data_IF_829306192346
#
_entry.id   IF_829306192346
#
_cell.length_a   1.000
_cell.length_b   1.000
_cell.length_c   1.000
_cell.angle_alpha   90.00
_cell.angle_beta   90.00
_cell.angle_gamma   90.00
#
_symmetry.space_group_name_H-M   'P 1'
#
loop_
_entity.id
_entity.type
_entity.pdbx_description
1 polymer ?
#
# COMPACT_ATOMS: atom_id res chain seq x y z
N UNK A 1 42.67 -11.91 -83.56
CA UNK A 1 41.14 -12.83 -82.54
C UNK A 1 41.85 -13.11 -81.22
N UNK A 2 40.61 -12.48 -80.63
CA UNK A 2 40.59 -11.90 -79.32
C UNK A 2 40.63 -13.65 -78.02
N UNK A 3 41.51 -13.52 -77.40
CA UNK A 3 41.18 -13.42 -75.55
C UNK A 3 42.53 -13.09 -74.83
N UNK A 4 42.47 -12.28 -73.55
CA UNK A 4 43.51 -12.30 -72.76
C UNK A 4 43.70 -12.98 -71.72
N UNK A 5 44.53 -13.75 -70.89
CA UNK A 5 44.69 -14.42 -69.96
C UNK A 5 45.47 -13.40 -68.79
N UNK A 6 45.05 -12.71 -67.66
CA UNK A 6 45.15 -12.06 -66.67
C UNK A 6 45.06 -13.03 -65.25
N UNK A 7 46.23 -13.29 -64.64
CA UNK A 7 46.88 -13.41 -63.36
C UNK A 7 45.79 -13.55 -62.44
N UNK A 8 45.71 -14.53 -61.22
CA UNK A 8 45.00 -14.46 -60.27
C UNK A 8 46.20 -13.71 -59.14
N UNK A 9 44.87 -12.93 -58.37
CA UNK A 9 45.56 -12.54 -57.35
C UNK A 9 44.24 -13.33 -55.92
N UNK A 10 44.86 -13.93 -55.06
CA UNK A 10 44.47 -14.17 -53.90
C UNK A 10 43.79 -12.79 -52.88
N UNK A 11 42.43 -13.11 -52.38
CA UNK A 11 42.14 -11.92 -51.50
C UNK A 11 41.42 -13.01 -50.51
N UNK A 12 42.25 -13.09 -49.41
CA UNK A 12 41.50 -13.52 -48.14
C UNK A 12 40.68 -12.81 -47.68
N UNK A 13 39.15 -13.32 -47.50
CA UNK A 13 37.86 -12.24 -46.48
C UNK A 13 38.08 -13.38 -45.29
N UNK A 14 38.06 -12.43 -44.78
CA UNK A 14 37.72 -12.96 -42.76
C UNK A 14 36.57 -12.39 -42.31
N UNK A 15 35.20 -13.25 -42.45
CA UNK A 15 34.14 -12.81 -42.03
C UNK A 15 33.80 -12.99 -40.48
N UNK A 16 33.94 -11.67 -39.85
CA UNK A 16 33.44 -11.66 -38.46
C UNK A 16 32.19 -12.05 -38.31
N UNK A 17 32.37 -13.29 -37.34
CA UNK A 17 30.79 -13.68 -36.61
C UNK A 17 30.67 -12.92 -35.41
N UNK A 18 29.66 -11.69 -35.60
CA UNK A 18 29.12 -11.37 -34.29
C UNK A 18 28.57 -12.05 -32.99
N UNK A 19 29.16 -12.50 -32.34
CA UNK A 19 28.61 -13.88 -30.98
C UNK A 19 28.02 -12.25 -30.52
N UNK A 20 26.48 -11.97 -29.93
CA UNK A 20 25.87 -11.66 -29.07
C UNK A 20 25.94 -12.34 -27.83
N UNK A 21 26.43 -12.16 -27.33
CA UNK A 21 26.73 -12.90 -25.63
C UNK A 21 25.54 -12.35 -25.12
N UNK A 22 24.51 -13.60 -25.13
CA UNK A 22 23.41 -13.20 -23.79
C UNK A 22 23.97 -13.41 -22.96
N UNK A 23 24.30 -12.17 -21.74
CA UNK A 23 24.48 -11.99 -20.30
C UNK A 23 23.41 -12.81 -19.68
N UNK A 24 23.32 -13.59 -19.34
CA UNK A 24 22.34 -14.12 -18.39
C UNK A 24 21.50 -12.71 -17.32
N UNK A 25 20.13 -12.98 -17.35
CA UNK A 25 19.94 -11.72 -16.19
C UNK A 25 20.29 -12.36 -14.95
N UNK A 26 20.81 -11.62 -14.16
CA UNK A 26 21.68 -11.52 -12.72
C UNK A 26 20.27 -12.20 -12.06
N UNK A 27 20.05 -13.54 -11.40
CA UNK A 27 18.79 -13.41 -10.50
C UNK A 27 18.38 -12.08 -9.53
N UNK A 28 17.35 -11.81 -9.01
CA UNK A 28 17.11 -10.68 -8.10
C UNK A 28 17.55 -11.66 -6.45
N UNK A 29 18.29 -10.50 -6.04
CA UNK A 29 18.21 -10.77 -4.10
C UNK A 29 17.37 -11.44 -3.85
N UNK A 30 17.66 -12.49 -2.21
CA UNK A 30 16.12 -12.55 -1.76
C UNK A 30 15.68 -11.03 -1.21
N UNK A 31 14.48 -10.80 -0.88
CA UNK A 31 13.65 -9.68 -0.69
C UNK A 31 13.89 -8.92 -1.68
N UNK A 32 14.60 -9.11 -2.94
CA UNK A 32 13.75 -8.77 -4.21
C UNK A 32 13.41 -8.98 -5.47
N UNK A 33 13.04 -7.62 -6.34
CA UNK A 33 11.67 -8.01 -7.49
C UNK A 33 12.20 -8.50 -8.38
N UNK A 34 11.66 -9.87 -8.85
CA UNK A 34 11.90 -10.75 -9.83
C UNK A 34 11.73 -10.18 -11.34
N UNK A 35 11.09 -9.51 -11.12
CA UNK A 35 10.00 -8.36 -12.34
C UNK A 35 9.63 -7.35 -11.73
N UNK A 36 8.62 -6.66 -12.52
CA UNK A 36 8.21 -5.04 -12.40
C UNK A 36 9.10 -4.07 -12.78
N UNK A 37 8.91 -2.67 -12.37
CA UNK A 37 9.56 -1.82 -12.83
C UNK A 37 9.76 -1.13 -11.83
N UNK A 38 10.91 -0.23 -11.12
CA UNK A 38 11.24 0.60 -10.54
C UNK A 38 10.46 1.88 -10.55
N UNK A 39 9.41 2.08 -9.49
CA UNK A 39 8.83 3.57 -9.49
C UNK A 39 9.83 4.77 -9.07
N UNK A 40 10.80 4.18 -8.52
CA UNK A 40 12.67 5.88 -8.43
C UNK A 40 13.12 5.04 -8.09
N UNK A 41 14.81 5.78 -8.47
CA UNK A 41 15.36 5.60 -7.86
C UNK A 41 15.71 5.53 -6.28
N UNK A 42 16.80 5.29 -5.63
CA UNK A 42 16.92 5.25 -4.23
C UNK A 42 15.44 4.71 -3.11
N UNK A 43 15.61 5.17 -2.25
CA UNK A 43 14.70 4.65 -1.21
C UNK A 43 13.08 4.74 -1.69
N UNK A 44 12.11 3.93 -1.52
CA UNK A 44 10.92 3.88 -1.71
C UNK A 44 9.74 2.71 -0.89
N UNK A 45 9.42 3.35 0.04
CA UNK A 45 9.03 2.51 1.35
C UNK A 45 7.24 2.54 1.29
N UNK A 46 6.67 2.05 1.81
CA UNK A 46 5.22 1.85 1.87
C UNK A 46 4.57 2.62 0.89
N UNK A 47 4.61 1.76 -0.14
CA UNK A 47 3.25 2.39 -1.52
C UNK A 47 2.30 2.98 -1.24
N UNK A 48 1.20 3.58 -1.75
CA UNK A 48 0.02 3.96 -1.65
C UNK A 48 -0.45 3.96 -3.52
N UNK A 49 -1.24 3.48 -3.89
CA UNK A 49 -2.02 3.74 -5.40
C UNK A 49 -3.65 3.82 -5.19
N UNK A 50 -3.66 5.11 -5.63
CA UNK A 50 -5.47 5.28 -5.64
C UNK A 50 -5.88 5.19 -7.89
N UNK A 51 -7.05 5.60 -7.73
CA UNK A 51 -7.68 5.39 -9.57
C UNK A 51 -8.50 7.56 -8.87
N UNK A 52 -8.16 8.34 -9.38
CA UNK A 52 -9.35 9.67 -9.57
C UNK A 52 -10.40 8.93 -9.79
N UNK A 53 -11.39 8.94 -8.92
CA UNK A 53 -13.00 9.14 -8.93
C UNK A 53 -13.72 10.47 -9.28
N UNK A 54 -13.13 11.44 -8.55
CA UNK A 54 -13.86 12.43 -8.48
C UNK A 54 -13.21 13.60 -8.55
N UNK A 55 -12.42 13.60 -9.48
CA UNK A 55 -11.23 14.88 -10.33
C UNK A 55 -11.88 15.76 -11.62
N UNK A 56 -13.24 15.01 -12.20
CA UNK A 56 -13.65 16.08 -13.14
C UNK A 56 -12.27 15.39 -15.00
N UNK A 57 -12.10 16.43 -15.42
CA UNK A 57 -11.57 16.25 -16.45
C UNK A 57 -9.98 15.15 -15.94
N UNK A 58 -9.33 14.80 -15.08
CA UNK A 58 -8.68 14.12 -14.48
C UNK A 58 -8.94 12.64 -13.96
N UNK A 59 -10.17 12.75 -13.97
CA UNK A 59 -11.03 11.14 -13.47
C UNK A 59 -10.13 9.87 -14.34
N UNK A 60 -10.11 9.28 -13.99
CA UNK A 60 -9.15 8.07 -14.04
C UNK A 60 -7.94 7.79 -14.13
N UNK A 61 -6.97 9.01 -13.75
CA UNK A 61 -5.26 9.11 -14.06
C UNK A 61 -5.39 8.12 -12.05
N UNK A 62 -4.15 7.59 -12.48
CA UNK A 62 -3.60 6.86 -11.22
C UNK A 62 -2.33 7.95 -10.52
N UNK A 63 -2.88 8.22 -9.47
CA UNK A 63 -1.78 8.71 -8.52
C UNK A 63 -1.02 7.62 -7.61
N UNK A 64 0.17 7.47 -7.30
CA UNK A 64 1.10 6.72 -6.16
C UNK A 64 1.54 7.61 -5.45
N UNK A 65 1.94 7.35 -4.14
CA UNK A 65 2.89 8.32 -3.38
C UNK A 65 3.76 6.72 -2.59
N UNK A 66 5.03 7.33 -2.26
CA UNK A 66 5.74 6.75 -1.30
C UNK A 66 6.37 7.45 -0.36
N UNK A 67 7.11 6.96 0.76
CA UNK A 67 7.46 7.98 1.70
C UNK A 67 9.25 6.91 1.15
N UNK A 68 9.96 8.59 0.93
CA UNK A 68 11.20 8.57 0.51
C UNK A 68 12.38 9.85 1.78
N UNK A 69 13.26 10.17 1.20
CA UNK A 69 14.03 11.20 1.92
C UNK A 69 14.89 12.10 0.58
N UNK A 70 14.44 13.42 0.88
CA UNK A 70 15.49 14.44 0.50
C UNK A 70 16.76 14.49 0.64
N UNK A 71 17.18 15.39 -0.66
CA UNK A 71 18.79 15.52 -0.22
C UNK A 71 19.34 15.67 1.21
N UNK A 72 19.01 16.14 2.08
CA UNK A 72 19.18 16.29 3.47
C UNK A 72 18.91 15.22 4.34
N UNK A 73 17.94 14.49 3.67
CA UNK A 73 17.74 12.92 4.60
C UNK A 73 16.45 12.97 5.36
N UNK A 74 15.38 14.39 5.27
CA UNK A 74 14.66 14.74 5.72
C UNK A 74 13.19 13.74 5.15
N UNK A 75 12.67 13.12 5.70
CA UNK A 75 11.57 12.28 5.30
C UNK A 75 10.37 13.03 4.34
N UNK A 76 9.89 12.61 3.37
CA UNK A 76 8.87 13.02 2.80
C UNK A 76 8.08 12.12 2.11
N UNK A 77 7.21 12.48 2.15
CA UNK A 77 5.69 12.01 1.04
C UNK A 77 6.25 12.10 -0.40
N UNK A 78 6.46 11.36 -1.62
CA UNK A 78 6.83 11.28 -3.35
C UNK A 78 5.38 10.86 -3.92
N UNK A 79 5.06 12.19 -4.84
CA UNK A 79 3.76 11.85 -4.84
C UNK A 79 4.32 11.66 -7.08
N UNK A 80 3.07 10.35 -7.38
CA UNK A 80 3.57 10.12 -8.58
C UNK A 80 1.80 10.30 -9.41
N UNK A 81 2.21 10.46 -10.61
CA UNK A 81 1.20 9.94 -11.59
C UNK A 81 1.42 9.12 -12.89
N UNK A 82 0.28 8.26 -12.67
CA UNK A 82 0.36 7.99 -14.61
C UNK A 82 -0.74 8.26 -15.21
N UNK A 83 -0.39 8.40 -16.29
CA UNK A 83 -1.92 8.85 -17.11
C UNK A 83 -1.91 7.71 -18.21
N UNK A 84 -1.25 6.63 -18.79
CA UNK A 84 -1.24 5.60 -19.28
C UNK A 84 -1.52 3.86 -18.96
N UNK A 85 -2.56 4.28 -17.67
CA UNK A 85 -3.16 3.22 -16.98
C UNK A 85 -2.37 2.30 -15.89
N UNK A 86 -1.12 3.06 -15.45
CA UNK A 86 0.13 2.33 -14.92
C UNK A 86 1.25 1.62 -15.71
N UNK A 87 1.54 1.77 -16.87
CA UNK A 87 2.34 1.13 -17.59
C UNK A 87 3.79 2.26 -17.58
N UNK A 88 3.84 3.73 -16.95
CA UNK A 88 4.61 4.68 -16.35
C UNK A 88 4.25 5.49 -14.79
N UNK A 89 5.52 5.51 -14.44
CA UNK A 89 4.72 6.91 -13.65
C UNK A 89 6.03 8.02 -13.64
N UNK A 90 5.08 9.24 -13.32
CA UNK A 90 5.97 10.25 -13.15
C UNK A 90 5.39 11.18 -11.90
N UNK A 91 6.88 11.90 -11.06
CA UNK A 91 7.13 12.45 -10.13
C UNK A 91 6.33 13.43 -10.37
N UNK A 92 5.19 13.95 -9.93
CA UNK A 92 4.17 15.04 -9.89
C UNK A 92 4.50 16.35 -9.10
N UNK A 93 4.98 15.71 -7.48
CA UNK A 93 4.80 16.74 -6.52
C UNK A 93 5.56 16.30 -4.96
N UNK A 94 5.41 16.59 -4.45
CA UNK A 94 5.64 15.84 -3.08
C UNK A 94 4.89 16.89 -1.86
N UNK A 95 4.79 16.05 -0.45
CA UNK A 95 4.48 16.30 1.04
C UNK A 95 5.03 16.49 1.85
N UNK A 96 5.88 17.69 2.20
CA UNK A 96 6.91 17.60 3.10
C UNK A 96 6.51 18.33 4.34
N UNK A 97 6.68 17.71 5.83
CA UNK A 97 6.35 17.94 7.04
C UNK A 97 7.35 18.58 7.79
N UNK A 98 7.17 19.56 8.16
CA UNK A 98 8.83 20.06 8.65
C UNK A 98 9.31 18.97 9.89
N UNK A 99 8.10 18.37 10.60
CA UNK A 99 8.59 17.57 11.38
C UNK A 99 8.92 16.30 10.78
N UNK A 100 9.23 15.79 9.69
CA UNK A 100 9.15 14.31 9.18
C UNK A 100 10.95 14.43 9.50
N UNK A 101 12.05 15.79 9.61
CA UNK A 101 13.25 15.42 9.58
C UNK A 101 13.49 14.56 10.60
N UNK A 102 12.48 14.81 11.91
CA UNK A 102 12.79 13.52 12.67
C UNK A 102 11.93 12.32 12.50
N UNK A 103 12.27 11.90 11.41
CA UNK A 103 11.40 10.42 11.55
C UNK A 103 9.70 10.65 10.66
N UNK A 104 9.77 9.72 9.38
CA UNK A 104 8.66 9.68 9.08
C UNK A 104 8.66 8.14 8.59
N UNK A 105 7.12 7.80 9.14
CA UNK A 105 6.61 6.22 8.54
C UNK A 105 5.26 6.55 7.78
N UNK A 106 5.04 5.70 7.14
CA UNK A 106 3.86 4.80 6.88
C UNK A 106 2.48 5.83 6.46
N UNK A 107 2.67 6.36 4.97
CA UNK A 107 2.26 7.08 4.65
C UNK A 107 0.55 6.55 3.75
N UNK A 108 -0.82 7.83 3.76
CA UNK A 108 -1.43 7.27 3.09
C UNK A 108 -1.92 8.43 2.37
N UNK A 109 -2.59 8.16 1.63
CA UNK A 109 -2.94 8.61 0.19
C UNK A 109 -4.87 8.50 -0.59
N UNK A 110 -5.94 8.98 0.27
CA UNK A 110 -7.04 9.02 -0.68
C UNK A 110 -7.82 10.38 -1.31
N UNK A 111 -8.59 10.21 -2.16
CA UNK A 111 -9.29 11.00 -2.62
C UNK A 111 -10.57 11.28 -2.04
N UNK A 112 -10.81 12.69 -1.59
CA UNK A 112 -12.67 12.56 -1.07
C UNK A 112 -13.58 12.39 -2.19
N UNK A 113 -14.61 11.57 -1.59
CA UNK A 113 -15.48 10.80 -2.78
C UNK A 113 -16.68 12.04 -2.82
N UNK A 114 -16.78 13.08 -1.61
CA UNK A 114 -17.72 14.17 -1.50
C UNK A 114 -17.19 15.25 -1.08
N UNK A 115 -17.56 16.44 -1.18
CA UNK A 115 -17.38 17.34 0.01
C UNK A 115 -17.41 17.08 1.70
N UNK A 116 -16.42 17.39 2.39
CA UNK A 116 -15.94 17.39 3.87
C UNK A 116 -15.98 18.93 3.87
N UNK A 117 -16.67 19.45 5.24
CA UNK A 117 -16.54 21.40 4.62
C UNK A 117 -16.32 21.93 3.74
N UNK A 118 -15.25 22.22 4.02
CA UNK A 118 -14.66 23.36 2.71
C UNK A 118 -13.88 22.45 1.82
N UNK A 119 -13.29 21.24 1.74
CA UNK A 119 -12.92 20.79 1.00
C UNK A 119 -13.47 19.91 0.24
N UNK A 120 -13.88 20.52 -1.62
CA UNK A 120 -14.38 19.86 -2.67
C UNK A 120 -13.98 17.97 -2.88
N UNK A 121 -15.01 17.70 -3.33
CA UNK A 121 -15.09 15.86 -3.79
C UNK A 121 -13.45 16.39 -4.90
N UNK A 122 -13.18 15.50 -4.87
CA UNK A 122 -11.48 15.10 -5.72
C UNK A 122 -10.41 15.72 -5.20
N UNK A 123 -10.58 16.51 -4.00
CA UNK A 123 -9.22 17.31 -2.76
C UNK A 123 -8.79 15.76 -2.78
N UNK A 124 -7.51 15.84 -2.92
CA UNK A 124 -6.49 14.30 -2.26
C UNK A 124 -5.71 14.75 -1.05
N UNK A 125 -6.39 14.06 0.10
CA UNK A 125 -5.71 13.57 1.72
C UNK A 125 -4.41 13.06 1.32
N UNK A 126 -3.46 13.60 2.03
CA UNK A 126 -2.50 12.90 2.59
C UNK A 126 -1.91 13.09 4.22
N UNK A 127 -1.83 11.81 4.77
CA UNK A 127 -1.47 11.80 6.09
C UNK A 127 -0.34 10.83 6.43
N UNK A 128 0.94 10.78 7.20
CA UNK A 128 1.85 10.26 7.68
C UNK A 128 1.88 9.95 9.29
N UNK A 129 2.79 9.40 9.63
CA UNK A 129 3.54 9.16 11.20
C UNK A 129 4.45 10.43 10.70
N UNK A 130 4.33 10.82 11.61
CA UNK A 130 5.70 12.17 12.05
C UNK A 130 6.62 12.16 13.45
N UNK A 131 7.72 12.11 13.26
CA UNK A 131 8.45 12.58 14.57
C UNK A 131 8.67 10.87 15.44
N UNK A 132 9.38 9.99 14.87
CA UNK A 132 9.42 8.89 15.56
C UNK A 132 10.76 8.83 16.14
N UNK A 133 11.64 9.65 15.23
CA UNK A 133 13.22 9.43 16.25
C UNK A 133 13.54 10.78 16.86
N UNK A 134 12.60 11.65 16.94
CA UNK A 134 12.77 12.63 17.85
C UNK A 134 12.98 12.61 19.32
N UNK A 135 14.61 12.88 20.06
CA UNK A 135 14.47 12.80 21.54
C UNK A 135 13.70 13.32 22.09
N UNK A 136 12.64 13.70 22.28
CA UNK A 136 11.38 13.66 22.77
C UNK A 136 10.30 13.40 21.99
N UNK A 137 10.47 11.82 22.00
CA UNK A 137 9.24 11.48 20.72
C UNK A 137 7.88 11.82 21.28
N UNK A 138 7.55 12.70 20.34
CA UNK A 138 5.21 12.67 20.57
C UNK A 138 5.65 12.87 19.36
N UNK A 139 4.71 11.65 18.66
CA UNK A 139 4.35 11.06 17.22
C UNK A 139 3.36 12.39 17.18
N UNK A 140 3.35 13.13 15.56
CA UNK A 140 2.24 13.46 14.85
C UNK A 140 1.31 12.89 13.75
N UNK A 141 0.17 13.10 13.22
CA UNK A 141 -0.55 12.59 12.61
C UNK A 141 -0.75 14.13 11.32
N UNK A 142 -0.03 14.92 10.90
CA UNK A 142 -0.29 16.11 9.97
C UNK A 142 -1.66 15.75 9.26
N UNK A 143 -2.02 16.50 8.54
CA UNK A 143 -2.99 16.21 7.03
C UNK A 143 -3.02 17.10 6.79
N UNK A 144 -2.42 17.19 5.29
CA UNK A 144 -1.98 17.41 3.93
C UNK A 144 -3.15 17.23 3.04
N UNK A 145 -3.40 18.67 2.61
CA UNK A 145 -4.46 18.63 0.97
C UNK A 145 -4.07 19.17 -0.21
N UNK A 146 -4.28 18.40 -1.37
CA UNK A 146 -4.14 18.92 -2.97
C UNK A 146 -5.68 19.09 -3.47
N UNK A 147 -5.16 20.44 -4.17
CA UNK A 147 -6.73 20.72 -5.23
C UNK A 147 -6.36 20.27 -6.51
N UNK A 148 -4.86 20.21 -6.76
CA UNK A 148 -4.54 19.98 -8.42
C UNK A 148 -3.81 18.86 -8.55
N UNK A 149 -4.43 18.01 -8.34
CA UNK A 149 -4.52 16.36 -8.13
C UNK A 149 -3.07 15.64 -8.01
N UNK A 150 -2.43 17.07 -6.73
CA UNK A 150 -1.44 16.00 -5.96
C UNK A 150 0.00 17.20 -6.19
N UNK A 151 -0.10 17.65 -6.80
CA UNK A 151 1.22 18.70 -7.15
C UNK A 151 1.33 19.90 -6.50
N UNK A 152 0.67 20.44 -5.72
CA UNK A 152 0.76 21.02 -4.54
C UNK A 152 0.29 20.46 -3.44
N UNK A 153 0.55 20.96 -2.14
CA UNK A 153 0.25 20.24 -1.01
C UNK A 153 -0.10 21.54 -0.57
N UNK A 154 -1.00 21.63 1.39
CA UNK A 154 -0.88 22.73 2.08
C UNK A 154 -1.31 21.85 3.15
N UNK A 155 -0.96 22.22 4.52
CA UNK A 155 -1.04 21.33 5.33
C UNK A 155 -2.93 22.38 6.00
N UNK A 156 -3.55 21.21 6.44
CA UNK A 156 -4.68 21.70 7.11
C UNK A 156 -4.65 21.85 8.84
N UNK A 157 -4.05 20.88 9.64
CA UNK A 157 -3.52 20.91 10.68
C UNK A 157 -2.86 19.17 11.01
N UNK A 158 -3.38 18.82 12.55
CA UNK A 158 -2.99 17.82 12.53
C UNK A 158 -3.70 17.38 13.41
N UNK A 159 -4.35 15.78 13.11
CA UNK A 159 -5.37 14.89 13.81
C UNK A 159 -5.02 14.63 15.42
N UNK A 160 -3.78 14.32 15.52
CA UNK A 160 -3.58 13.99 17.09
C UNK A 160 -2.01 14.39 17.39
N UNK A 161 -1.42 14.51 18.32
CA UNK A 161 -0.09 14.59 18.74
C UNK A 161 -0.26 13.30 20.15
N UNK A 162 0.87 12.29 20.24
CA UNK A 162 0.90 11.56 21.54
C UNK A 162 1.23 12.11 22.40
N UNK A 163 0.12 11.68 23.58
CA UNK A 163 0.20 12.31 24.77
C UNK A 163 1.31 11.73 25.75
N UNK A 164 1.80 10.94 25.19
CA UNK A 164 3.42 9.94 25.91
C UNK A 164 4.38 9.70 24.36
N UNK A 165 5.32 8.79 24.83
CA UNK A 165 6.48 8.61 23.66
C UNK A 165 5.80 7.34 22.63
N UNK A 166 4.69 6.72 23.28
CA UNK A 166 3.56 5.43 22.85
C UNK A 166 3.62 5.89 20.86
N UNK A 167 4.01 5.43 20.51
CA UNK A 167 3.68 5.92 18.64
C UNK A 167 2.13 6.03 18.03
N UNK A 168 2.19 6.53 16.99
CA UNK A 168 1.02 6.84 16.53
C UNK A 168 1.14 6.16 14.86
N UNK A 169 0.77 4.84 14.12
CA UNK A 169 1.29 4.40 13.01
C UNK A 169 0.27 4.49 12.58
N UNK A 170 0.63 4.62 11.01
CA UNK A 170 -0.30 3.98 10.18
C UNK A 170 -1.88 4.55 9.19
N UNK A 171 -2.16 6.03 8.89
CA UNK A 171 -2.95 6.51 8.98
C UNK A 171 -3.89 6.01 7.65
N UNK A 172 -5.04 5.79 8.23
CA UNK A 172 -6.85 5.31 7.11
C UNK A 172 -7.25 6.47 6.89
N UNK A 173 -7.27 6.96 5.95
CA UNK A 173 -8.89 7.97 5.71
C UNK A 173 -9.95 7.13 5.01
N UNK A 174 -11.71 7.62 5.43
CA UNK A 174 -12.46 7.05 4.70
C UNK A 174 -13.31 8.49 5.05
N UNK A 175 -14.28 8.46 4.08
CA UNK A 175 -15.84 9.01 4.53
C UNK A 175 -16.56 8.90 4.80
N UNK A 176 -17.26 8.42 6.61
CA UNK A 176 -18.77 8.43 6.65
C UNK A 176 -19.33 8.17 5.92
N UNK A 177 -20.68 7.62 6.53
CA UNK A 177 -22.05 7.43 5.53
C UNK A 177 -22.37 8.67 5.96
N UNK A 178 -22.44 8.94 6.45
CA UNK A 178 -23.16 10.71 7.02
C UNK A 178 -22.32 11.94 6.10
N UNK A 179 -21.16 11.83 6.14
CA UNK A 179 -20.42 12.24 4.94
C UNK A 179 -19.09 13.10 5.86
N UNK A 180 -18.84 12.71 6.90
CA UNK A 180 -17.90 12.97 7.73
C UNK A 180 -16.46 12.38 7.40
N UNK A 181 -15.40 13.31 7.69
CA UNK A 181 -13.55 12.10 7.18
C UNK A 181 -13.52 11.63 8.49
N UNK A 182 -12.72 10.15 8.52
CA UNK A 182 -12.74 9.68 9.71
C UNK A 182 -10.94 8.94 9.38
N UNK A 183 -10.28 9.12 10.15
CA UNK A 183 -8.97 8.65 10.16
C UNK A 183 -8.57 7.89 11.19
N UNK A 184 -8.19 6.69 11.17
CA UNK A 184 -7.74 5.76 11.47
C UNK A 184 -6.65 4.66 11.81
N UNK A 185 -5.96 5.01 13.06
CA UNK A 185 -3.96 4.36 13.50
C UNK A 185 -4.12 3.61 14.20
N UNK A 186 -2.76 3.14 14.17
CA UNK A 186 -2.21 2.24 15.20
C UNK A 186 -1.63 3.25 16.25
N UNK A 187 -2.47 2.97 17.85
CA UNK A 187 -2.00 3.83 18.80
C UNK A 187 -1.14 2.70 19.96
N UNK A 188 -0.13 2.97 20.16
CA UNK A 188 0.66 2.78 21.39
C UNK A 188 0.73 3.27 22.78
N UNK A 189 -0.23 4.32 22.48
CA UNK A 189 -0.02 5.85 23.50
C UNK A 189 -0.55 5.23 25.40
N UNK A 190 -1.28 4.01 24.73
CA UNK A 190 -1.92 2.79 26.15
C UNK A 190 -1.16 2.07 26.81
N UNK A 191 -0.33 2.03 26.45
CA UNK A 191 0.65 1.11 27.64
C UNK A 191 0.41 1.17 29.45
N UNK A 192 0.83 0.71 29.91
CA UNK A 192 1.15 -1.12 29.84
C UNK A 192 -0.47 -1.63 29.21
N UNK A 193 -1.42 -0.88 29.34
CA UNK A 193 -2.82 -1.66 29.42
C UNK A 193 -2.69 -2.57 28.44
N UNK A 194 -2.31 -1.21 26.75
CA UNK A 194 -2.64 -1.94 25.56
C UNK A 194 -1.16 -2.09 25.43
N UNK A 195 -0.56 -2.89 24.49
CA UNK A 195 0.87 -3.11 23.47
C UNK A 195 0.47 -2.01 22.52
N UNK A 196 -0.29 -2.30 21.93
CA UNK A 196 -0.79 -1.20 20.94
C UNK A 196 -2.70 -1.35 20.45
N UNK A 197 -3.12 -0.32 20.40
CA UNK A 197 -5.10 -0.39 19.63
C UNK A 197 -5.16 0.17 18.33
N UNK A 198 -5.95 -0.38 17.96
CA UNK A 198 -6.54 0.30 16.92
C UNK A 198 -7.60 1.54 17.19
N UNK A 199 -6.98 2.90 16.95
CA UNK A 199 -8.39 4.43 17.50
C UNK A 199 -8.72 5.20 16.06
N UNK A 200 -9.91 5.95 16.66
CA UNK A 200 -10.12 6.83 15.48
C UNK A 200 -10.64 8.26 15.86
N UNK A 201 -10.46 9.11 14.92
CA UNK A 201 -10.86 10.32 15.25
C UNK A 201 -11.59 10.81 13.71
N UNK A 202 -12.67 11.23 14.11
CA UNK A 202 -13.50 12.22 13.00
C UNK A 202 -13.62 13.98 13.17
N UNK A 203 -14.20 13.98 11.61
CA UNK A 203 -13.64 15.29 11.37
C UNK A 203 -14.80 15.86 10.64
N UNK A 204 -15.51 17.15 10.55
CA UNK A 204 -16.34 17.41 9.58
C UNK A 204 -16.04 18.45 8.92
N UNK A 205 -14.80 18.57 9.12
CA UNK A 205 -14.28 19.70 8.25
C UNK A 205 -12.25 19.33 7.55
N UNK A 206 -11.86 18.51 7.92
CA UNK A 206 -10.56 17.85 7.59
C UNK A 206 -9.73 18.93 8.75
N UNK A 207 -10.00 19.94 9.39
CA UNK A 207 -9.36 20.78 9.90
C UNK A 207 -9.30 20.33 11.63
N UNK A 208 -10.83 20.55 12.08
CA UNK A 208 -10.90 19.59 13.91
C UNK A 208 -11.10 18.55 13.97
N UNK A 209 -10.54 18.00 14.52
CA UNK A 209 -10.32 16.78 14.24
C UNK A 209 -11.42 16.05 16.25
N UNK A 210 -12.10 15.30 16.55
CA UNK A 210 -12.16 14.39 17.85
C UNK A 210 -11.32 13.83 18.65
N UNK A 211 -11.16 13.67 19.80
CA UNK A 211 -10.32 13.04 20.83
C UNK A 211 -10.27 11.60 20.19
N UNK A 212 -9.38 11.17 19.94
CA UNK A 212 -9.35 9.36 19.68
C UNK A 212 -9.93 8.26 20.70
N UNK A 213 -10.81 7.67 19.84
CA UNK A 213 -11.61 6.63 20.54
C UNK A 213 -11.04 5.01 19.88
N UNK A 214 -11.12 4.44 21.13
CA UNK A 214 -10.80 3.08 20.36
C UNK A 214 -11.92 2.17 19.64
N UNK A 215 -11.33 1.65 18.15
CA UNK A 215 -12.23 0.54 17.74
C UNK A 215 -11.37 -0.85 17.36
N UNK A 216 -10.81 -0.91 18.12
CA UNK A 216 -9.75 -2.09 18.08
C UNK A 216 -8.98 -2.29 19.54
N UNK A 217 -9.32 -2.51 20.39
CA UNK A 217 -8.48 -2.62 22.23
C UNK A 217 -8.61 -4.33 22.38
N UNK A 218 -7.59 -5.21 22.17
CA UNK A 218 -7.38 -6.38 22.76
C UNK A 218 -7.51 -6.56 24.36
N UNK A 219 -8.21 -7.86 24.54
CA UNK A 219 -8.36 -7.82 26.00
C UNK A 219 -6.83 -8.26 26.51
N UNK A 220 -6.54 -8.88 25.93
CA UNK A 220 -4.92 -9.53 26.34
C UNK A 220 -3.92 -8.10 25.71
N UNK A 221 -3.04 -7.46 27.29
CA UNK A 221 -2.16 -6.59 26.92
C UNK A 221 -1.19 -7.12 26.21
N UNK A 222 -0.62 -7.89 25.47
CA UNK A 222 0.11 -8.33 24.32
C UNK A 222 0.09 -8.33 23.12
N UNK A 223 -1.52 -8.37 22.85
CA UNK A 223 -1.56 -8.19 21.38
C UNK A 223 -1.49 -7.18 20.96
N UNK A 224 -1.21 -6.71 19.31
CA UNK A 224 -1.39 -5.57 18.76
C UNK A 224 -1.86 -5.58 17.59
N UNK A 225 -3.23 -5.07 17.88
CA UNK A 225 -4.10 -4.80 16.72
C UNK A 225 -3.27 -3.23 15.72
N UNK A 226 -3.00 -3.68 14.26
CA UNK A 226 -2.33 -2.67 13.35
C UNK A 226 -2.64 -2.75 12.27
N UNK A 227 -1.78 -1.78 11.34
CA UNK A 227 -2.33 -1.64 10.29
C UNK A 227 -3.96 -1.34 9.41
N UNK A 228 -4.56 -0.49 9.77
CA UNK A 228 -6.00 -0.69 9.27
C UNK A 228 -5.76 0.17 7.95
N UNK A 229 -6.89 -0.88 7.38
CA UNK A 229 -6.83 -0.56 6.41
C UNK A 229 -8.79 -0.37 5.29
N UNK A 230 -9.32 0.85 5.18
CA UNK A 230 -10.85 0.27 4.65
C UNK A 230 -11.39 0.87 3.57
N UNK A 231 -12.60 0.00 2.97
CA UNK A 231 -13.29 -0.03 1.93
C UNK A 231 -14.17 0.55 2.12
N UNK A 232 -15.11 1.62 1.31
CA UNK A 232 -16.43 1.64 1.53
C UNK A 232 -17.39 0.52 0.56
N UNK A 233 -17.91 -0.57 0.69
CA UNK A 233 -18.74 -1.93 -0.52
C UNK A 233 -20.09 -0.90 -0.84
N UNK A 234 -20.52 -1.47 -2.22
CA UNK A 234 -21.54 -1.01 -2.76
C UNK A 234 -22.78 -0.57 -2.03
N UNK A 235 -23.34 -1.31 -1.30
CA UNK A 235 -24.06 -1.12 0.02
C UNK A 235 -24.13 -0.19 0.94
N UNK A 236 -22.61 0.29 1.01
CA UNK A 236 -22.61 1.89 1.85
C UNK A 236 -21.92 1.28 3.25
N UNK A 237 -21.73 -0.07 3.45
CA UNK A 237 -21.18 -0.45 4.57
C UNK A 237 -19.70 -0.89 4.32
N UNK A 238 -19.12 -0.39 5.83
CA UNK A 238 -17.54 -0.45 5.07
C UNK A 238 -16.71 -0.96 5.76
N UNK A 239 -15.66 -2.00 5.16
CA UNK A 239 -15.21 -3.04 5.82
C UNK A 239 -13.61 -2.84 6.27
N UNK A 240 -13.32 -3.01 7.71
CA UNK A 240 -11.66 -2.94 7.81
C UNK A 240 -10.66 -4.14 7.88
N UNK A 241 -10.04 -4.12 6.99
CA UNK A 241 -8.89 -4.89 7.25
C UNK A 241 -7.68 -4.84 8.18
N UNK A 242 -6.85 -5.37 8.94
CA UNK A 242 -6.04 -5.34 9.84
C UNK A 242 -5.01 -6.50 10.05
N UNK A 243 -4.13 -6.31 10.96
CA UNK A 243 -3.53 -7.55 11.53
C UNK A 243 -3.30 -7.18 13.16
N UNK A 244 -3.28 -8.60 13.50
CA UNK A 244 -3.58 -8.57 15.20
C UNK A 244 -1.90 -9.64 14.72
N UNK A 245 -1.12 -8.70 16.01
CA UNK A 245 0.43 -9.05 16.61
C UNK A 245 0.28 -9.91 17.73
N UNK A 246 0.94 -10.56 17.93
CA UNK A 246 1.49 -10.85 19.11
C UNK A 246 1.27 -12.56 19.53
N UNK A 247 1.28 -12.83 20.74
CA UNK A 247 1.30 -14.14 21.16
C UNK A 247 0.08 -15.17 20.53
N UNK A 248 0.07 -16.64 19.80
CA UNK A 248 -0.49 -16.88 19.19
C UNK A 248 -0.89 -16.10 17.99
N UNK A 249 -1.19 -15.14 17.71
CA UNK A 249 -1.58 -14.63 16.67
C UNK A 249 -0.88 -14.26 15.73
N UNK A 250 0.36 -13.81 15.45
CA UNK A 250 1.78 -13.92 14.43
C UNK A 250 0.94 -12.75 13.39
N UNK A 251 0.95 -11.71 13.75
CA UNK A 251 0.41 -10.70 12.66
C UNK A 251 -0.60 -11.08 11.86
N UNK A 252 -1.53 -12.17 12.11
CA UNK A 252 -2.33 -12.63 10.93
C UNK A 252 -3.77 -11.82 10.81
N UNK A 253 -3.77 -11.69 9.40
CA UNK A 253 -5.01 -10.54 8.85
C UNK A 253 -6.72 -10.76 9.19
N UNK A 254 -7.10 -10.23 10.08
CA UNK A 254 -8.71 -10.07 10.60
C UNK A 254 -9.16 -8.74 9.62
N UNK A 255 -10.83 -9.29 9.31
CA UNK A 255 -11.60 -8.10 8.86
C UNK A 255 -12.55 -8.02 9.94
N UNK A 256 -13.02 -6.57 10.24
CA UNK A 256 -14.48 -6.07 10.82
C UNK A 256 -15.46 -5.25 9.96
N UNK A 257 -16.47 -5.47 10.06
CA UNK A 257 -17.97 -4.51 9.54
C UNK A 257 -18.11 -3.10 10.10
N UNK A 258 -18.49 -1.90 9.43
CA UNK A 258 -19.30 -0.78 9.79
C UNK A 258 -20.39 -0.75 9.06
N UNK A 259 -21.36 -0.49 9.11
CA UNK A 259 -22.71 0.29 8.57
C UNK A 259 -22.47 1.46 8.65
N UNK A 260 -21.38 2.55 9.04
CA UNK A 260 -21.86 3.96 8.81
C UNK A 260 -20.03 4.11 8.38
N UNK A 261 -19.39 3.83 9.24
CA UNK A 261 -17.63 3.86 9.08
C UNK A 261 -17.18 4.47 9.98
N UNK A 262 -17.85 4.66 11.24
CA UNK A 262 -17.47 5.43 12.77
C UNK A 262 -17.52 4.12 13.90
N UNK A 263 -18.74 3.40 13.57
CA UNK A 263 -18.82 1.94 14.59
C UNK A 263 -18.58 1.21 14.33
N UNK A 264 -17.97 0.35 14.90
CA UNK A 264 -17.38 -0.76 14.51
C UNK A 264 -17.78 -1.56 15.40
N UNK A 265 -18.71 -1.74 16.71
CA UNK A 265 -18.95 -2.40 17.42
C UNK A 265 -18.11 -2.57 18.68
N UNK A 266 -18.16 -3.51 19.14
CA UNK A 266 -17.25 -3.95 20.62
C UNK A 266 -15.95 -3.96 20.30
N UNK A 267 -15.12 -2.74 21.00
CA UNK A 267 -13.59 -2.83 21.04
C UNK A 267 -13.04 -4.32 21.16
N UNK A 268 -13.24 -4.45 21.50
CA UNK A 268 -12.85 -6.19 22.19
C UNK A 268 -12.87 -7.29 21.29
N UNK A 269 -13.44 -7.20 20.31
CA UNK A 269 -13.94 -8.26 19.42
C UNK A 269 -12.94 -8.21 18.05
N UNK A 270 -11.79 -9.04 18.36
CA UNK A 270 -10.92 -8.92 17.34
C UNK A 270 -11.31 -9.29 15.74
N UNK A 271 -12.47 -9.86 15.45
CA UNK A 271 -13.05 -10.39 13.85
C UNK A 271 -12.80 -11.40 13.59
N UNK A 272 -13.17 -11.24 12.52
CA UNK A 272 -12.98 -12.52 11.64
C UNK A 272 -11.34 -12.64 10.63
N UNK A 273 -10.78 -13.94 10.83
CA UNK A 273 -9.93 -14.15 10.39
C UNK A 273 -9.67 -14.70 9.02
N UNK A 274 -9.06 -13.96 7.94
CA UNK A 274 -8.98 -14.56 6.18
C UNK A 274 -8.21 -15.38 6.30
N UNK A 275 -8.32 -16.54 5.07
CA UNK A 275 -7.85 -17.48 4.68
C UNK A 275 -8.75 -18.16 4.29
N UNK A 276 -7.69 -19.05 2.80
CA UNK A 276 -8.10 -19.68 2.05
C UNK A 276 -8.54 -20.89 2.24
N UNK A 277 -9.63 -22.01 1.81
CA UNK A 277 -10.17 -23.44 2.41
C UNK A 277 -9.39 -24.22 3.15
N UNK A 278 -7.91 -24.23 2.79
CA UNK A 278 -6.73 -25.13 3.16
C UNK A 278 -5.90 -24.72 3.99
N UNK A 279 -6.47 -23.26 4.52
CA UNK A 279 -5.93 -22.64 5.61
C UNK A 279 -4.38 -22.09 5.35
N UNK A 280 -4.21 -21.67 4.35
CA UNK A 280 -3.36 -20.48 4.19
C UNK A 280 -3.83 -19.08 4.61
N UNK A 281 -3.09 -18.01 4.93
CA UNK A 281 -3.49 -17.15 5.05
C UNK A 281 -2.10 -15.95 4.83
N UNK A 282 -2.42 -14.57 5.17
CA UNK A 282 -1.59 -13.93 5.45
C UNK A 282 -0.99 -13.28 6.76
N UNK A 283 0.33 -13.04 6.99
CA UNK A 283 0.33 -12.24 8.36
C UNK A 283 1.16 -10.95 7.59
N UNK A 284 1.61 -10.01 8.80
CA UNK A 284 2.15 -8.62 8.38
C UNK A 284 1.78 -8.16 7.78
N UNK A 285 1.65 -6.55 7.81
CA UNK A 285 1.50 -5.71 6.55
C UNK A 285 0.35 -5.75 5.82
N UNK A 286 -0.88 -6.29 6.10
CA UNK A 286 -1.85 -6.36 5.05
C UNK A 286 -2.83 -5.17 4.51
N UNK A 287 -3.10 -4.89 2.87
CA UNK A 287 -3.69 -4.83 2.50
C UNK A 287 -5.11 -4.71 1.82
N UNK A 288 -6.36 -4.21 1.49
CA UNK A 288 -7.39 -5.18 0.86
C UNK A 288 -8.24 -3.77 -0.04
N UNK A 289 -8.72 -4.18 -1.15
CA UNK A 289 -9.10 -3.73 -2.59
C UNK A 289 -10.54 -4.10 -2.56
N UNK A 290 -11.14 -3.61 -2.94
CA UNK A 290 -12.31 -3.35 -3.84
C UNK A 290 -12.73 -3.18 -5.42
N UNK A 291 -13.38 -3.93 -5.90
CA UNK A 291 -13.64 -3.90 -7.50
C UNK A 291 -14.94 -4.52 -7.83
N UNK A 292 -16.26 -3.26 -8.75
CA UNK A 292 -17.16 -3.85 -9.27
C UNK A 292 -16.64 -5.11 -10.18
N UNK A 293 -16.93 -6.29 -9.90
CA UNK A 293 -16.94 -7.40 -10.61
C UNK A 293 -18.21 -7.23 -11.85
N UNK A 294 -19.14 -7.10 -11.53
CA UNK A 294 -20.55 -6.86 -12.28
C UNK A 294 -21.46 -7.87 -11.66
N UNK A 295 -21.53 -8.12 -10.43
CA UNK A 295 -21.94 -9.04 -9.20
C UNK A 295 -22.60 -7.67 -8.23
N UNK A 296 -23.53 -8.13 -7.44
CA UNK A 296 -24.03 -6.88 -6.72
C UNK A 296 -23.41 -6.53 -5.74
N UNK A 297 -22.37 -7.07 -5.35
CA UNK A 297 -21.48 -7.21 -4.21
C UNK A 297 -20.22 -6.52 -4.31
N UNK A 298 -19.62 -7.21 -5.74
CA UNK A 298 -18.24 -6.68 -6.32
C UNK A 298 -17.41 -8.15 -5.62
N UNK A 299 -15.92 -7.83 -5.71
CA UNK A 299 -15.20 -8.64 -5.18
C UNK A 299 -14.00 -7.49 -4.65
N UNK A 300 -13.72 -8.69 -3.51
CA UNK A 300 -12.56 -8.20 -2.92
C UNK A 300 -10.97 -9.01 -3.63
N UNK A 301 -10.14 -7.87 -2.80
CA UNK A 301 -8.46 -8.39 -3.29
C UNK A 301 -7.71 -8.16 -2.10
N UNK A 302 -6.62 -9.31 -1.52
CA UNK A 302 -6.04 -8.32 -0.32
C UNK A 302 -4.62 -9.50 -0.33
N UNK A 303 -3.59 -8.17 -0.30
CA UNK A 303 -1.96 -8.67 0.18
C UNK A 303 -1.70 -8.59 1.35
N UNK A 304 -0.83 -9.70 2.02
CA UNK A 304 -0.04 -9.19 2.47
C UNK A 304 1.36 -9.58 2.56
N UNK A 305 2.19 -9.12 3.69
CA UNK A 305 3.48 -9.24 3.59
C UNK A 305 4.18 -10.78 3.31
N UNK A 306 3.51 -11.87 4.23
CA UNK A 306 4.25 -12.98 4.21
C UNK A 306 3.18 -13.89 3.89
N UNK A 307 3.39 -14.97 3.38
CA UNK A 307 2.19 -16.45 3.10
C UNK A 307 2.42 -17.50 3.91
N UNK A 308 1.64 -17.75 4.83
CA UNK A 308 2.13 -18.79 5.76
C UNK A 308 0.51 -19.92 5.54
N UNK A 309 1.56 -21.09 5.40
CA UNK A 309 0.45 -22.14 5.28
C UNK A 309 -0.75 -22.88 6.60
N UNK A 310 -1.42 -23.80 6.88
CA UNK A 310 -2.29 -23.96 7.50
C UNK A 310 -1.14 -24.68 8.96
N UNK A 311 -0.22 -25.24 8.91
CA UNK A 311 1.03 -25.73 9.59
C UNK A 311 1.60 -24.45 10.24
N UNK A 312 1.60 -23.11 10.00
CA UNK A 312 2.60 -21.82 10.33
C UNK A 312 3.89 -22.27 9.27
N UNK A 313 3.88 -23.02 8.58
CA UNK A 313 5.30 -22.46 7.78
C UNK A 313 5.24 -21.71 6.83
N UNK A 314 6.34 -20.99 6.58
CA UNK A 314 5.99 -20.08 4.68
C UNK A 314 5.80 -21.02 3.72
N UNK A 315 4.23 -20.46 3.02
CA UNK A 315 3.78 -21.60 1.89
C UNK A 315 4.75 -21.09 0.61
N UNK A 316 4.49 -21.89 -0.42
CA UNK A 316 4.37 -21.82 -1.45
C UNK A 316 4.27 -20.72 -1.78
N UNK A 317 4.44 -20.01 -2.72
CA UNK A 317 4.05 -18.66 -3.38
C UNK A 317 3.96 -17.91 -2.52
N UNK A 318 4.58 -17.50 -1.61
CA UNK A 318 5.04 -15.94 -0.70
C UNK A 318 5.68 -15.32 -1.45
N UNK A 319 5.32 -13.51 -1.75
CA UNK A 319 6.00 -12.85 -2.07
C UNK A 319 4.97 -13.07 -3.65
N UNK A 320 4.28 -13.89 -4.22
CA UNK A 320 3.83 -13.72 -5.59
C UNK A 320 2.45 -14.26 -5.86
N UNK A 321 1.57 -14.26 -4.48
CA UNK A 321 0.32 -14.76 -4.40
C UNK A 321 -0.69 -13.48 -3.87
N UNK A 322 -1.84 -13.10 -4.37
CA UNK A 322 -2.68 -12.52 -3.34
C UNK A 322 -3.88 -13.41 -3.34
N UNK A 323 -4.83 -12.93 -2.40
CA UNK A 323 -6.31 -13.33 -1.85
C UNK A 323 -7.29 -12.75 -2.88
N UNK A 324 -8.39 -13.41 -3.15
CA UNK A 324 -9.84 -12.69 -3.89
C UNK A 324 -10.63 -13.73 -3.08
N UNK A 325 -11.74 -13.10 -3.16
CA UNK A 325 -12.93 -13.39 -2.69
C UNK A 325 -13.97 -12.62 -3.34
N UNK A 326 -15.75 -13.07 -3.15
CA UNK A 326 -16.49 -12.38 -4.07
C UNK A 326 -17.34 -11.02 -2.84
N UNK A 327 -18.68 -11.34 -2.77
CA UNK A 327 -19.54 -10.44 -1.79
C UNK A 327 -19.60 -10.91 -0.16
N UNK A 328 -18.71 -11.97 0.38
CA UNK A 328 -19.09 -12.57 1.49
C UNK A 328 -17.62 -12.82 1.68
N UNK A 329 -17.03 -11.48 2.43
CA UNK A 329 -14.90 -11.39 3.11
C UNK A 329 -15.18 -12.70 4.50
N UNK A 330 -16.10 -13.08 4.82
CA UNK A 330 -15.84 -13.93 6.03
C UNK A 330 -15.57 -15.50 5.49
N UNK A 331 -15.96 -15.85 4.28
CA UNK A 331 -16.13 -17.27 3.47
C UNK A 331 -14.21 -17.45 3.07
N UNK A 332 -14.38 -18.83 2.45
CA UNK A 332 -13.00 -19.11 2.47
C UNK A 332 -12.58 -18.39 1.11
N UNK A 333 -11.38 -17.45 1.03
CA UNK A 333 -10.85 -16.69 0.05
C UNK A 333 -9.62 -18.23 -0.75
N UNK A 334 -10.04 -17.26 -2.45
CA UNK A 334 -8.91 -18.42 -3.30
C UNK A 334 -7.56 -17.69 -3.36
N UNK A 335 -6.19 -18.23 -3.80
CA UNK A 335 -5.06 -17.87 -4.53
C UNK A 335 -5.33 -17.53 -5.99
N UNK A 336 -4.82 -16.14 -6.20
CA UNK A 336 -4.08 -15.61 -7.39
C UNK A 336 -3.20 -15.32 -7.75
N UNK A 337 -1.71 -15.12 -8.80
CA UNK A 337 -1.15 -14.12 -8.95
C UNK A 337 -0.44 -12.90 -9.02
N UNK A 338 0.26 -12.49 -7.98
CA UNK A 338 0.42 -10.88 -7.77
C UNK A 338 1.35 -10.89 -8.80
N UNK A 339 0.29 -9.18 -9.58
CA UNK A 339 1.47 -8.55 -10.78
C UNK A 339 2.96 -8.49 -10.88
N UNK A 340 3.20 -8.23 -9.10
CA UNK A 340 4.75 -8.09 -8.76
C UNK A 340 5.17 -9.35 -7.85
N UNK A 341 6.58 -9.84 -8.00
CA UNK A 341 6.84 -10.98 -7.66
C UNK A 341 8.25 -10.64 -6.74
N UNK A 342 8.22 -10.91 -5.52
CA UNK A 342 9.21 -10.75 -4.66
C UNK A 342 10.38 -12.36 -4.49
N UNK A 343 11.05 -12.29 -4.72
CA UNK A 343 11.83 -13.42 -4.54
C UNK A 343 12.44 -13.76 -3.46
N UNK A 344 11.99 -14.88 -2.39
CA UNK A 344 11.95 -15.17 -0.98
C UNK A 344 11.91 -14.26 0.02
N UNK A 345 10.77 -13.43 0.28
CA UNK A 345 10.83 -12.45 1.02
C UNK A 345 10.86 -12.99 2.33
N UNK A 346 11.06 -12.30 3.32
CA UNK A 346 11.02 -12.53 5.19
C UNK A 346 10.76 -11.48 5.58
N UNK A 347 9.91 -11.71 6.67
CA UNK A 347 9.46 -10.86 7.76
C UNK A 347 10.62 -9.59 7.84
N UNK A 348 10.51 -8.34 7.25
CA UNK A 348 11.64 -7.43 7.07
C UNK A 348 10.30 -6.19 6.99
N UNK A 349 10.81 -4.75 7.47
CA UNK A 349 10.22 -3.56 6.85
C UNK A 349 10.40 -3.00 5.22
N UNK A 350 11.32 -4.25 4.65
CA UNK A 350 11.32 -3.88 3.19
C UNK A 350 10.48 -4.61 1.87
N UNK A 351 10.85 -6.59 2.20
CA UNK A 351 10.04 -6.89 0.94
C UNK A 351 8.86 -7.50 0.90
N UNK A 352 8.00 -6.84 0.26
CA UNK A 352 6.74 -7.00 0.17
C UNK A 352 5.65 -6.44 1.36
N UNK A 353 6.68 -5.73 2.01
CA UNK A 353 5.76 -4.89 3.15
C UNK A 353 5.05 -4.01 2.32
N UNK A 354 3.52 -3.84 2.98
CA UNK A 354 2.16 -3.26 3.03
C UNK A 354 1.86 -2.71 1.21
N UNK A 355 1.96 -4.04 0.52
CA UNK A 355 1.98 -3.41 -0.75
C UNK A 355 0.66 -2.79 -1.09
N UNK A 356 0.29 -2.59 -2.02
CA UNK A 356 -0.95 -1.79 -2.14
C UNK A 356 -1.20 -2.30 -3.73
N UNK A 357 -2.89 -2.83 -3.91
CA UNK A 357 -3.20 -2.75 -4.82
C UNK A 357 -4.22 -2.59 -5.72
N UNK A 358 -4.35 -2.13 -6.96
CA UNK A 358 -4.99 -1.41 -7.45
C UNK A 358 -5.82 -1.95 -8.66
N UNK A 359 -7.09 -2.78 -8.76
CA UNK A 359 -7.58 -3.03 -9.32
C UNK A 359 -8.32 -1.87 -10.53
N UNK A 360 -8.52 -2.64 -11.74
CA UNK A 360 -8.49 -1.90 -13.23
C UNK A 360 -9.60 -3.04 -13.89
N UNK A 361 -10.87 -2.83 -13.54
CA UNK A 361 -11.44 -4.01 -14.11
C UNK A 361 -12.42 -3.99 -15.68
N UNK A 362 -12.40 -2.48 -16.42
CA UNK A 362 -12.65 -2.03 -16.97
C UNK A 362 -11.57 -2.63 -18.30
N UNK A 363 -10.11 -3.40 -17.79
CA UNK A 363 -9.47 -4.00 -18.52
C UNK A 363 -8.82 -5.67 -18.28
N UNK A 364 -9.97 -5.85 -17.30
CA UNK A 364 -9.35 -7.09 -16.58
C UNK A 364 -7.89 -6.93 -16.40
N UNK A 365 -7.31 -5.75 -15.60
CA UNK A 365 -5.96 -6.08 -15.23
C UNK A 365 -6.06 -5.80 -13.94
N UNK A 366 -5.40 -5.97 -12.89
CA UNK A 366 -4.81 -5.52 -11.66
C UNK A 366 -3.19 -4.92 -11.82
N UNK A 367 -3.10 -3.60 -11.37
CA UNK A 367 -1.72 -2.87 -10.66
C UNK A 367 -1.38 -3.14 -9.52
N UNK A 368 -0.52 -3.71 -9.22
CA UNK A 368 0.18 -3.71 -7.70
C UNK A 368 1.41 -3.07 -7.60
N UNK A 369 1.76 -2.26 -6.48
CA UNK A 369 2.73 -1.62 -5.95
C UNK A 369 3.51 -2.52 -5.08
N UNK A 370 4.58 -3.02 -5.11
CA UNK A 370 5.11 -3.42 -3.91
C UNK A 370 6.47 -3.17 -3.77
N UNK A 371 7.02 -3.76 -2.19
CA UNK A 371 7.96 -3.04 -2.31
C UNK A 371 9.45 -4.09 -2.32
N UNK A 372 10.53 -3.98 -2.66
CA UNK A 372 12.04 -4.97 -3.01
C UNK A 372 12.78 -4.40 -2.44
N UNK A 373 13.98 -5.51 -2.31
CA UNK A 373 15.73 -4.52 -2.45
C UNK A 373 15.90 -4.72 -3.98
N UNK A 374 16.42 -3.32 -4.46
CA UNK A 374 17.60 -3.40 -5.29
C UNK A 374 18.71 -4.00 -5.46
N UNK A 375 19.34 -3.92 -6.20
CA UNK A 375 20.73 -4.72 -6.67
C UNK A 375 21.77 -4.48 -5.56
N UNK A 376 21.84 -3.23 -4.83
CA UNK A 376 22.49 -2.50 -3.92
C UNK A 376 22.01 -2.56 -2.80
N UNK A 377 21.00 -3.81 -2.45
CA UNK A 377 20.46 -3.65 -1.11
C UNK A 377 19.13 -2.58 -0.31
N UNK A 378 18.86 -1.69 -1.04
CA UNK A 378 18.41 -0.36 -1.40
C UNK A 378 16.80 -0.83 -1.64
N UNK A 379 15.90 -0.23 0.06
CA UNK A 379 14.74 -0.92 -0.27
C UNK A 379 14.39 -0.01 -1.58
N UNK A 380 13.26 -0.20 -2.33
CA UNK A 380 12.31 0.38 -2.95
C UNK A 380 11.24 -0.40 -3.34
N UNK A 381 10.52 0.79 -4.50
CA UNK A 381 8.97 0.15 -4.80
C UNK A 381 9.02 -0.18 -6.25
N UNK A 382 8.40 -1.21 -6.74
CA UNK A 382 8.22 -1.74 -7.74
C UNK A 382 7.06 -1.81 -8.07
N UNK A 383 6.50 -1.54 -9.22
CA UNK A 383 4.83 -1.46 -9.86
C UNK A 383 4.98 -2.62 -11.35
N UNK A 384 3.92 -3.30 -10.87
CA UNK A 384 3.75 -4.55 -12.34
C UNK A 384 2.16 -4.19 -12.93
N UNK A 385 1.68 -4.51 -13.52
CA UNK A 385 0.58 -5.20 -14.10
C UNK A 385 -0.11 -6.54 -14.38
N UNK A 386 -0.89 -7.45 -13.41
CA UNK A 386 -1.28 -8.91 -13.94
C UNK A 386 -2.97 -8.76 -14.37
N UNK A 387 -3.20 -9.68 -14.66
CA UNK A 387 -4.48 -9.99 -14.72
C UNK A 387 -5.22 -9.93 -13.58
N UNK A 388 -6.55 -9.26 -13.55
CA UNK A 388 -7.51 -8.82 -12.86
C UNK A 388 -7.78 -11.19 -12.48
N UNK A 389 -7.58 -11.08 -11.12
CA UNK A 389 -8.38 -12.33 -10.98
C UNK A 389 -9.84 -12.24 -10.26
N UNK A 390 -10.40 -13.25 -11.10
CA UNK A 390 -12.34 -13.32 -10.59
C UNK A 390 -12.60 -14.52 -9.63
N UNK A 391 -13.67 -14.03 -8.18
CA UNK A 391 -13.89 -15.34 -7.70
C UNK A 391 -14.39 -16.44 -8.48
#
# INVERSE_FOLDING_TARGET
>A
MSRALKLLLSFCSVAALMIIGIVPASAAPPGGAENGTRLMGGVALYPRVIRLQHSGPATGRIIASAVTFDADGAGIGAIFASTDRGRSFTRIGSVADPGAAEGLCCSTLYELPRRVGTLSAGTLLWSASVGQGAEVRRMTLPVWASSDHGRTWRKLGTVATSPNAGGLWEPEFTVSRDGRLVLFVSDESQQPTHSQTLVASVSTDGGSWTPLRNVVAADDPALRPGMPVVRRLPHGDYLMSYEICGPGEGCRQRIRRSADGIDWGDPTDLGTLIGTADGSHFRHAPTISWYADGSRDGALLSVGQMLYDSAGAVAAGNGSTILTTGGAPEDPWATAEAPVRIADPYDNYCPNYSSSLLPMPERGRLLELATGYDADGVCTTYFGTGKLPRP
#
